data_IF_002095274900
#
_entry.id   IF_002095274900
#
_cell.length_a   1.000
_cell.length_b   1.000
_cell.length_c   1.000
_cell.angle_alpha   90.00
_cell.angle_beta   90.00
_cell.angle_gamma   90.00
#
_symmetry.space_group_name_H-M   'P 1'
#
loop_
_entity.id
_entity.type
_entity.pdbx_description
1 polymer ?
#
# COMPACT_ATOMS: atom_id res chain seq x y z
N UNK A 1 -16.24 7.99 -5.07
CA UNK A 1 -15.07 8.66 -5.28
C UNK A 1 -13.94 8.58 -6.65
N UNK A 2 -12.49 9.23 -6.87
CA UNK A 2 -12.42 9.35 -7.93
C UNK A 2 -11.85 7.94 -8.03
N UNK A 3 -11.29 7.21 -7.30
CA UNK A 3 -10.75 5.91 -7.30
C UNK A 3 -11.43 5.02 -7.91
N UNK A 4 -13.12 5.27 -7.56
CA UNK A 4 -13.95 4.20 -8.27
C UNK A 4 -14.32 4.23 -9.87
N UNK A 5 -13.54 5.53 -9.88
CA UNK A 5 -13.93 5.81 -12.02
C UNK A 5 -12.66 5.00 -12.67
N UNK A 6 -11.71 5.06 -11.62
CA UNK A 6 -10.29 5.14 -12.47
C UNK A 6 -10.38 3.13 -12.18
N UNK A 7 -11.09 2.63 -10.83
CA UNK A 7 -11.31 1.00 -11.04
C UNK A 7 -12.18 0.65 -11.84
N UNK A 8 -13.38 1.39 -12.70
CA UNK A 8 -14.09 0.89 -13.70
C UNK A 8 -13.32 1.06 -15.08
N UNK A 9 -12.54 2.20 -15.29
CA UNK A 9 -11.26 1.70 -16.76
C UNK A 9 -10.50 0.73 -16.58
N UNK A 10 -10.00 0.29 -15.35
CA UNK A 10 -9.03 -0.60 -15.40
C UNK A 10 -9.54 -1.94 -15.61
N UNK A 11 -10.83 -2.51 -14.96
CA UNK A 11 -11.29 -3.53 -15.01
C UNK A 11 -12.03 -4.01 -16.58
N UNK A 12 -12.21 -2.98 -17.14
CA UNK A 12 -12.67 -3.01 -18.77
C UNK A 12 -11.76 -3.72 -19.33
N UNK A 13 -10.41 -3.53 -19.39
CA UNK A 13 -9.26 -4.17 -20.16
C UNK A 13 -8.45 -4.94 -19.74
N UNK A 14 -8.85 -5.78 -19.24
CA UNK A 14 -8.22 -7.23 -18.94
C UNK A 14 -6.71 -7.77 -18.60
N UNK A 15 -6.35 -6.09 -18.39
CA UNK A 15 -5.07 -6.55 -17.35
C UNK A 15 -5.33 -6.92 -15.59
N UNK A 16 -5.78 -8.56 -15.54
CA UNK A 16 -6.07 -9.18 -14.19
C UNK A 16 -4.68 -9.77 -14.05
N UNK A 17 -3.78 -9.50 -14.54
CA UNK A 17 -2.34 -10.16 -13.88
C UNK A 17 -1.42 -9.34 -14.42
N UNK A 18 -1.60 -8.06 -14.48
CA UNK A 18 -0.18 -6.74 -14.59
C UNK A 18 -0.16 -6.49 -12.86
N UNK A 19 1.06 -6.46 -12.61
CA UNK A 19 1.68 -6.19 -11.17
C UNK A 19 1.35 -4.66 -11.04
N UNK A 20 1.85 -3.83 -12.41
CA UNK A 20 1.79 -2.66 -12.34
C UNK A 20 0.42 -2.03 -11.85
N UNK A 21 -1.10 -3.03 -12.19
CA UNK A 21 -1.52 -2.41 -11.91
C UNK A 21 -2.43 -2.90 -10.52
N UNK A 22 -2.09 -3.97 -10.23
CA UNK A 22 -2.36 -4.26 -8.68
C UNK A 22 -1.49 -3.10 -7.74
N UNK A 23 -0.11 -3.17 -8.15
CA UNK A 23 0.74 -1.67 -7.42
C UNK A 23 -0.17 -0.57 -7.49
N UNK A 24 -0.53 0.15 -8.54
CA UNK A 24 -1.17 1.37 -8.81
C UNK A 24 -2.49 1.52 -7.63
N UNK A 25 -3.34 0.34 -7.79
CA UNK A 25 -4.59 0.05 -6.62
C UNK A 25 -4.15 0.25 -5.64
N UNK A 26 -2.65 -0.68 -5.11
CA UNK A 26 -2.86 -0.63 -3.67
C UNK A 26 -2.30 0.84 -3.16
N UNK A 27 -1.88 1.33 -4.40
CA UNK A 27 -0.85 2.68 -3.88
C UNK A 27 -1.85 3.75 -3.62
N UNK A 28 -3.26 3.85 -4.54
CA UNK A 28 -4.05 4.72 -5.07
C UNK A 28 -4.80 4.20 -3.53
N UNK A 29 -5.10 3.59 -3.25
CA UNK A 29 -5.99 2.91 -2.38
C UNK A 29 -5.43 3.71 -0.47
N UNK A 30 -4.22 3.20 -0.03
CA UNK A 30 -3.53 3.41 0.91
C UNK A 30 -3.17 5.06 1.02
N UNK A 31 -3.07 5.58 -0.72
CA UNK A 31 -3.19 7.29 -0.31
C UNK A 31 -4.19 7.72 0.24
N UNK A 32 -5.47 7.51 -0.46
CA UNK A 32 -6.77 7.82 -0.08
C UNK A 32 -7.33 7.71 1.23
N UNK A 33 -6.56 6.83 2.18
CA UNK A 33 -6.86 6.39 3.17
C UNK A 33 -7.95 5.22 3.52
N UNK A 34 -8.05 4.94 2.52
CA UNK A 34 -8.91 3.50 2.56
C UNK A 34 -7.92 2.43 2.58
N UNK A 35 -7.46 2.17 3.62
CA UNK A 35 -6.27 0.73 3.77
C UNK A 35 -6.77 -0.58 3.99
N UNK A 36 -8.21 -0.78 4.25
CA UNK A 36 -8.78 -2.02 3.74
C UNK A 36 -9.26 -2.41 2.79
N UNK A 37 -9.10 -1.13 1.81
CA UNK A 37 -9.06 -1.66 0.16
C UNK A 37 -8.04 -1.65 0.01
N UNK A 38 -6.80 -0.97 0.11
CA UNK A 38 -5.68 -1.50 -0.30
C UNK A 38 -5.14 -2.73 0.74
N UNK A 39 -5.47 -3.04 1.60
CA UNK A 39 -4.88 -4.49 2.59
C UNK A 39 -5.62 -5.98 1.44
N UNK A 40 -6.78 -5.45 1.07
CA UNK A 40 -7.80 -6.67 0.15
C UNK A 40 -6.96 -7.22 -0.93
N UNK A 41 -6.61 -5.98 -1.48
CA UNK A 41 -6.07 -6.02 -2.80
C UNK A 41 -4.45 -6.74 -2.71
N UNK A 42 -3.80 -6.49 -1.63
CA UNK A 42 -2.28 -6.62 -1.26
C UNK A 42 -2.38 -8.30 -0.91
N UNK A 43 -3.39 -8.68 -0.61
CA UNK A 43 -3.88 -9.88 -0.28
C UNK A 43 -3.97 -11.00 -1.31
N UNK A 44 -4.79 -10.11 -2.13
CA UNK A 44 -5.07 -10.96 -3.00
C UNK A 44 -3.65 -11.57 -4.31
N UNK A 45 -2.64 -10.07 -4.07
CA UNK A 45 -1.45 -10.16 -5.20
C UNK A 45 -1.00 -11.59 -5.12
N UNK A 46 -0.68 -12.12 -6.25
CA UNK A 46 0.04 -14.05 -6.49
C UNK A 46 1.93 -13.28 -6.01
N UNK A 47 1.90 -11.75 -6.18
CA UNK A 47 3.32 -11.52 -6.29
C UNK A 47 3.75 -10.04 -5.89
N UNK A 48 4.38 -9.63 -4.69
CA UNK A 48 4.44 -8.77 -4.01
C UNK A 48 6.02 -8.25 -4.12
N UNK A 49 6.35 -7.15 -4.58
CA UNK A 49 7.24 -6.10 -5.01
C UNK A 49 7.74 -5.33 -3.75
N UNK A 50 9.20 -4.91 -3.67
CA UNK A 50 9.27 -4.01 -2.65
C UNK A 50 8.24 -2.52 -2.88
N UNK A 51 7.56 -2.45 -4.17
CA UNK A 51 6.86 -1.09 -4.08
C UNK A 51 5.18 -1.28 -3.81
N UNK A 52 4.49 -2.90 -3.91
CA UNK A 52 3.47 -3.32 -2.75
C UNK A 52 3.55 -2.92 -1.84
N UNK A 53 4.68 -3.44 -0.90
CA UNK A 53 4.82 -3.59 0.42
C UNK A 53 5.29 -2.17 0.95
N UNK A 54 6.13 -1.23 0.48
CA UNK A 54 6.46 -0.05 0.70
C UNK A 54 5.00 0.83 0.56
N UNK A 55 4.34 0.65 -0.14
CA UNK A 55 3.08 1.27 -0.17
C UNK A 55 1.80 0.84 0.61
N UNK A 56 1.68 -0.08 1.11
CA UNK A 56 0.73 -0.80 2.40
C UNK A 56 1.49 0.18 4.09
N UNK A 57 2.90 -0.18 4.07
CA UNK A 57 3.28 0.64 5.31
C UNK A 57 3.30 2.20 5.31
N UNK A 58 3.57 2.74 4.24
CA UNK A 58 3.16 4.32 3.65
C UNK A 58 1.75 4.45 4.08
N UNK A 59 0.61 3.60 3.77
CA UNK A 59 -0.94 4.04 3.83
C UNK A 59 -1.22 3.58 5.29
N UNK A 60 -0.74 2.66 6.08
CA UNK A 60 -0.92 2.65 7.77
C UNK A 60 -0.38 3.73 8.31
N UNK A 61 1.22 4.18 8.26
CA UNK A 61 1.06 5.37 8.96
C UNK A 61 0.70 6.76 8.36
N UNK A 62 0.28 6.74 7.19
CA UNK A 62 -0.73 8.03 7.24
C UNK A 62 -2.23 7.82 7.58
N UNK A 63 -2.85 6.81 7.92
CA UNK A 63 -3.53 6.53 8.95
C UNK A 63 -3.49 6.74 10.55
N UNK A 64 -2.32 6.42 10.95
CA UNK A 64 -2.32 6.70 12.51
C UNK A 64 -1.89 5.42 12.77
N UNK A 65 -2.24 4.23 11.83
CA UNK A 65 -2.08 2.75 12.18
C UNK A 65 -0.55 2.16 12.58
N UNK A 66 0.60 2.97 13.05
CA UNK A 66 1.95 2.58 12.67
C UNK A 66 2.56 1.58 12.77
N UNK A 67 1.54 0.72 14.55
CA UNK A 67 1.81 -0.60 14.89
C UNK A 67 1.55 -1.60 13.58
N UNK A 68 0.67 -1.30 12.98
CA UNK A 68 0.22 -2.18 11.85
C UNK A 68 1.26 -1.94 10.90
N UNK A 69 1.62 -0.70 10.37
CA UNK A 69 2.53 -0.30 9.74
C UNK A 69 3.67 -0.84 9.91
N UNK A 70 4.29 -1.17 11.35
CA UNK A 70 5.44 -1.82 11.74
C UNK A 70 5.03 -3.38 11.92
N UNK A 71 4.60 -4.35 11.59
CA UNK A 71 4.07 -5.26 11.45
C UNK A 71 4.18 -5.63 9.77
N UNK A 72 4.13 -4.60 8.99
CA UNK A 72 3.95 -5.11 7.25
C UNK A 72 5.38 -4.65 7.53
N UNK A 73 6.32 -3.87 7.77
CA UNK A 73 7.56 -3.25 7.67
C UNK A 73 8.48 -5.04 8.37
N UNK A 74 7.83 -5.38 9.17
CA UNK A 74 8.88 -6.49 9.49
C UNK A 74 8.82 -7.87 9.00
N UNK A 75 7.61 -8.16 8.01
CA UNK A 75 7.20 -8.91 7.13
C UNK A 75 7.69 -9.16 5.91
N UNK A 76 8.32 -7.90 5.48
CA UNK A 76 9.15 -7.26 4.48
C UNK A 76 10.23 -8.04 3.72
N UNK A 77 10.83 -8.96 2.80
CA UNK A 77 11.44 -9.63 2.63
C UNK A 77 12.85 -8.92 2.23
N UNK A 78 12.36 -7.36 1.28
CA UNK A 78 13.52 -6.91 1.21
C UNK A 78 12.98 -5.31 1.54
N UNK A 79 13.64 -4.62 2.10
CA UNK A 79 13.69 -3.47 2.91
C UNK A 79 14.99 -2.22 2.21
N UNK A 80 13.87 -0.99 1.87
CA UNK A 80 15.01 -0.32 0.90
C UNK A 80 14.98 1.32 1.78
N UNK A 81 15.74 2.48 1.35
CA UNK A 81 15.75 3.27 2.13
C UNK A 81 14.58 4.42 2.37
N UNK A 82 13.72 3.95 0.65
CA UNK A 82 12.60 4.36 1.23
C UNK A 82 11.41 4.27 2.00
N UNK A 83 11.49 3.23 2.20
CA UNK A 83 10.36 1.73 3.76
C UNK A 83 10.88 2.02 4.98
N UNK A 84 12.31 2.25 5.41
CA UNK A 84 13.17 3.31 6.67
C UNK A 84 12.75 4.37 6.72
N UNK A 85 12.47 5.18 5.93
CA UNK A 85 12.16 7.11 5.39
C UNK A 85 10.45 6.73 6.34
N UNK A 86 9.91 5.62 5.76
CA UNK A 86 8.83 5.81 5.92
C UNK A 86 8.09 5.86 7.36
N UNK A 87 8.99 4.42 7.49
CA UNK A 87 8.70 4.14 9.11
C UNK A 87 9.38 5.34 10.03
N UNK A 88 9.70 5.48 10.10
CA UNK A 88 10.84 6.96 10.65
C UNK A 88 9.80 7.88 10.71
N UNK A 89 9.26 8.44 9.62
CA UNK A 89 8.59 9.40 9.98
C UNK A 89 7.03 9.16 10.22
N UNK A 90 6.60 7.84 10.29
CA UNK A 90 5.41 7.57 10.86
C UNK A 90 5.31 7.54 12.03
N UNK A 91 6.80 7.18 13.08
CA UNK A 91 6.78 7.01 14.46
C UNK A 91 6.79 8.67 14.38
N UNK A 92 7.47 9.76 14.04
CA UNK A 92 7.91 11.17 14.45
C UNK A 92 6.84 11.43 14.10
N UNK A 93 5.77 11.21 13.26
CA UNK A 93 4.26 12.04 13.12
C UNK A 93 3.05 11.23 14.47
N UNK A 94 3.66 10.17 14.61
CA UNK A 94 2.25 9.71 15.33
C UNK A 94 2.55 9.25 17.06
N UNK A 95 3.81 9.63 17.68
CA UNK A 95 4.35 10.15 18.95
C UNK A 95 4.37 11.29 19.35
N UNK A 96 3.31 12.52 19.02
CA UNK A 96 3.11 13.54 19.47
C UNK A 96 1.68 13.70 19.89
#
# INVERSE_FOLDING_TARGET
TMGEQTHSHVVRFGFQNDVYVENSLVHMYANCGLIAAAGRIFGQMPFRDVVSWTSMVAGYCKCGMVEDAREMFDEMPHRNLVTWSIMINGYAKNNC
#
